data_IF_989110597170
#
_entry.id   IF_989110597170
#
_cell.length_a   1.000
_cell.length_b   1.000
_cell.length_c   1.000
_cell.angle_alpha   90.00
_cell.angle_beta   90.00
_cell.angle_gamma   90.00
#
_symmetry.space_group_name_H-M   'P 1'
#
loop_
_entity.id
_entity.type
_entity.pdbx_description
1 polymer ?
#
# COMPACT_ATOMS: atom_id res chain seq x y z
N UNK A 1 -21.53 -24.88 -17.62
CA UNK A 1 -23.00 -23.85 -17.40
C UNK A 1 -23.30 -23.57 -15.34
N UNK A 2 -23.46 -24.57 -14.84
CA UNK A 2 -23.66 -24.09 -13.57
C UNK A 2 -22.44 -23.32 -12.54
N UNK A 3 -21.23 -24.06 -12.98
CA UNK A 3 -20.52 -23.21 -12.62
C UNK A 3 -19.95 -21.74 -12.70
N UNK A 4 -20.61 -21.45 -14.04
CA UNK A 4 -20.06 -20.21 -14.57
C UNK A 4 -21.07 -19.15 -14.17
N UNK A 5 -22.10 -19.45 -13.44
CA UNK A 5 -23.67 -18.78 -13.51
C UNK A 5 -23.31 -18.45 -11.96
N UNK A 6 -22.47 -19.73 -11.15
CA UNK A 6 -22.68 -19.57 -9.60
C UNK A 6 -21.20 -18.09 -9.60
N UNK A 7 -19.96 -18.56 -10.39
CA UNK A 7 -19.14 -17.32 -10.64
C UNK A 7 -19.38 -16.06 -10.87
N UNK A 8 -20.48 -15.96 -11.82
CA UNK A 8 -20.99 -14.32 -11.99
C UNK A 8 -21.76 -13.64 -10.94
N UNK A 9 -22.78 -14.63 -10.72
CA UNK A 9 -23.41 -14.48 -9.18
C UNK A 9 -22.71 -13.59 -8.01
N UNK A 10 -22.18 -14.49 -7.63
CA UNK A 10 -20.76 -14.38 -6.53
C UNK A 10 -19.95 -13.14 -6.90
N UNK A 11 -19.50 -12.54 -8.55
CA UNK A 11 -19.21 -11.53 -8.44
C UNK A 11 -19.81 -10.35 -8.60
N UNK A 12 -21.26 -10.55 -8.90
CA UNK A 12 -22.59 -9.43 -8.80
C UNK A 12 -22.50 -9.02 -7.08
N UNK A 13 -22.75 -10.47 -6.41
CA UNK A 13 -23.35 -10.33 -5.19
C UNK A 13 -21.39 -9.23 -4.08
N UNK A 14 -20.32 -9.71 -4.92
CA UNK A 14 -19.36 -9.03 -4.57
C UNK A 14 -19.33 -7.44 -4.47
N UNK A 15 -19.80 -7.24 -5.70
CA UNK A 15 -20.16 -5.58 -6.29
C UNK A 15 -20.77 -5.33 -5.04
N UNK A 16 -21.80 -5.78 -4.97
CA UNK A 16 -22.77 -4.96 -4.28
C UNK A 16 -22.47 -4.55 -3.14
N UNK A 17 -21.65 -5.83 -2.03
CA UNK A 17 -21.19 -4.90 -0.61
C UNK A 17 -19.76 -4.80 -0.92
N UNK A 18 -18.77 -4.48 -2.02
CA UNK A 18 -17.82 -3.82 -1.87
C UNK A 18 -17.56 -2.78 -2.25
N UNK A 19 -18.07 -2.91 -3.98
CA UNK A 19 -18.29 -1.91 -4.95
C UNK A 19 -17.50 -2.37 -6.07
N UNK A 20 -17.76 -1.77 -7.20
CA UNK A 20 -17.41 -2.21 -8.42
C UNK A 20 -15.49 -1.90 -8.40
N UNK A 21 -14.82 -3.04 -9.32
CA UNK A 21 -13.71 -2.55 -9.32
C UNK A 21 -12.75 -1.07 -9.27
N UNK A 22 -13.78 -0.47 -10.29
CA UNK A 22 -13.57 0.99 -10.26
C UNK A 22 -13.74 1.89 -8.81
N UNK A 23 -14.53 1.35 -8.28
CA UNK A 23 -14.80 2.47 -7.22
C UNK A 23 -13.56 1.37 -5.85
N UNK A 24 -13.09 0.53 -5.76
CA UNK A 24 -12.34 -0.32 -5.28
C UNK A 24 -11.33 0.43 -6.03
N UNK A 25 -10.51 0.76 -6.94
CA UNK A 25 -9.46 1.13 -7.62
C UNK A 25 -9.63 2.84 -6.60
N UNK A 26 -10.32 3.56 -7.01
CA UNK A 26 -10.72 5.31 -6.48
C UNK A 26 -10.85 5.54 -5.15
N UNK A 27 -11.04 4.19 -4.14
CA UNK A 27 -10.51 4.58 -2.75
C UNK A 27 -9.25 4.15 -2.31
N UNK A 28 -8.64 2.98 -2.98
CA UNK A 28 -7.11 2.76 -3.35
C UNK A 28 -5.95 4.05 -3.51
N UNK A 29 -6.93 4.87 -4.68
CA UNK A 29 -5.84 5.90 -4.94
C UNK A 29 -6.15 7.12 -4.15
N UNK A 30 -7.13 7.36 -3.37
CA UNK A 30 -7.79 8.48 -2.66
C UNK A 30 -6.70 8.25 -1.58
N UNK A 31 -6.42 7.13 -0.51
CA UNK A 31 -5.67 6.94 0.18
C UNK A 31 -3.92 6.63 -0.01
N UNK A 32 -3.83 6.23 -0.99
CA UNK A 32 -2.36 6.66 -1.72
C UNK A 32 -2.01 7.86 -1.79
N UNK A 33 -3.08 8.72 -2.59
CA UNK A 33 -2.74 10.53 -2.09
C UNK A 33 -2.52 11.03 -1.03
N UNK A 34 -3.43 10.53 -0.23
CA UNK A 34 -3.48 10.99 0.90
C UNK A 34 -2.12 10.44 1.83
N UNK A 35 -1.66 9.74 1.81
CA UNK A 35 -0.35 9.22 2.46
C UNK A 35 1.07 10.35 1.77
N UNK A 36 0.79 10.13 0.44
CA UNK A 36 1.92 10.75 -0.07
C UNK A 36 1.81 12.49 0.76
N UNK A 37 0.33 13.39 0.48
CA UNK A 37 0.29 14.02 1.57
C UNK A 37 0.80 14.36 2.80
N UNK A 38 -0.09 13.38 3.67
CA UNK A 38 0.67 12.87 5.04
C UNK A 38 2.08 13.30 5.20
N UNK A 39 2.60 12.49 4.65
CA UNK A 39 4.25 12.17 4.69
C UNK A 39 5.08 13.80 4.23
N UNK A 40 4.58 14.42 3.39
CA UNK A 40 5.43 15.72 2.92
C UNK A 40 5.20 16.66 3.97
N UNK A 41 3.55 16.73 4.97
CA UNK A 41 3.30 17.68 5.25
C UNK A 41 3.87 17.65 7.20
N UNK A 42 4.31 16.09 7.59
CA UNK A 42 4.61 15.22 8.56
C UNK A 42 6.42 15.99 8.86
N UNK A 43 6.28 16.72 10.01
CA UNK A 43 7.60 16.90 10.82
C UNK A 43 8.41 15.68 11.33
N UNK A 44 9.84 15.94 10.88
CA UNK A 44 10.76 15.25 11.39
C UNK A 44 10.89 14.48 12.55
N UNK A 45 10.07 15.22 13.40
CA UNK A 45 10.22 14.98 14.98
C UNK A 45 8.47 14.17 15.56
N UNK A 46 7.79 13.94 14.10
CA UNK A 46 6.65 13.41 14.44
C UNK A 46 6.59 11.75 13.98
N UNK A 47 5.24 11.25 14.75
CA UNK A 47 5.06 9.65 14.30
C UNK A 47 4.49 9.83 12.96
N UNK A 48 4.82 9.16 11.72
CA UNK A 48 3.82 9.05 10.75
C UNK A 48 2.78 7.70 10.92
N UNK A 49 1.71 8.03 10.72
CA UNK A 49 0.91 6.52 10.25
C UNK A 49 0.45 6.72 8.62
N UNK A 50 0.29 5.09 8.70
CA UNK A 50 -0.35 4.54 7.48
C UNK A 50 -1.19 3.68 7.90
N UNK A 51 -2.26 3.43 6.64
CA UNK A 51 -3.25 2.59 7.04
C UNK A 51 -2.99 1.37 5.91
N UNK A 52 -3.01 0.06 6.44
CA UNK A 52 -2.99 -1.06 5.55
C UNK A 52 -3.87 -2.10 5.98
N UNK A 53 -3.67 -3.14 5.32
CA UNK A 53 -5.02 -4.15 4.99
C UNK A 53 -5.62 -3.80 4.14
N UNK A 54 -7.08 -4.29 4.41
CA UNK A 54 -8.37 -4.44 3.64
C UNK A 54 -8.73 -3.08 3.23
N UNK A 55 -9.01 -2.00 4.30
CA UNK A 55 -9.16 -0.59 4.37
C UNK A 55 -8.31 0.04 3.15
N UNK A 56 -6.65 -0.38 2.95
CA UNK A 56 -6.15 0.57 2.34
C UNK A 56 -6.12 0.07 0.58
N UNK A 57 -6.61 -1.19 0.51
CA UNK A 57 -7.06 -1.80 -0.59
C UNK A 57 -8.54 -1.29 -1.13
N UNK A 58 -8.61 0.18 -0.49
CA UNK A 58 -10.53 -0.60 -0.77
C UNK A 58 -11.56 -1.01 -0.62
N UNK A 59 -11.53 -2.19 0.10
CA UNK A 59 -12.38 -2.70 0.76
C UNK A 59 -13.07 -2.25 2.17
N UNK A 60 -14.56 -1.86 1.94
CA UNK A 60 -14.76 -1.08 2.91
C UNK A 60 -15.86 -2.11 3.69
N UNK A 61 -15.11 -3.60 4.82
CA UNK A 61 -16.48 -4.05 5.33
C UNK A 61 -16.46 -3.21 6.47
N UNK A 62 -17.88 -3.03 7.11
CA UNK A 62 -18.44 -2.80 7.78
C UNK A 62 -17.87 -3.18 9.37
N UNK A 63 -17.78 -4.55 9.07
CA UNK A 63 -17.44 -5.11 10.08
C UNK A 63 -15.90 -5.84 10.29
N UNK A 64 -14.72 -5.12 9.47
CA UNK A 64 -13.77 -5.14 9.70
C UNK A 64 -12.99 -4.48 10.38
N UNK A 65 -11.73 -4.82 10.88
CA UNK A 65 -11.02 -3.99 11.80
C UNK A 65 -10.40 -2.85 10.77
N UNK A 66 -9.21 -1.96 11.28
CA UNK A 66 -8.52 -1.08 10.50
C UNK A 66 -7.16 -1.89 11.26
N UNK A 67 -6.35 -1.86 10.58
CA UNK A 67 -5.16 -2.00 10.48
C UNK A 67 -4.22 -0.29 10.14
N UNK A 68 -3.54 -0.26 11.27
CA UNK A 68 -2.38 1.09 11.14
C UNK A 68 -1.30 0.67 11.60
N UNK A 69 -0.16 1.09 10.66
CA UNK A 69 1.27 1.31 11.05
C UNK A 69 1.53 2.29 11.39
N UNK A 70 2.53 2.29 12.61
CA UNK A 70 2.62 3.68 12.90
C UNK A 70 4.31 3.59 12.69
N UNK A 71 5.34 4.69 12.69
CA UNK A 71 6.89 4.87 12.51
C UNK A 71 7.25 6.36 12.63
N UNK A 72 8.42 6.53 13.20
CA UNK A 72 9.12 7.43 13.33
C UNK A 72 9.57 8.15 11.58
N UNK A 73 9.29 9.69 11.59
CA UNK A 73 9.52 9.98 10.51
C UNK A 73 10.91 10.83 9.72
N UNK A 74 11.90 9.87 10.64
CA UNK A 74 13.57 9.30 10.03
C UNK A 74 13.69 8.25 9.29
N UNK A 75 12.61 7.38 9.53
CA UNK A 75 12.00 6.34 9.03
C UNK A 75 10.97 6.18 7.55
N UNK A 76 11.38 5.88 6.38
CA UNK A 76 10.25 5.92 5.53
C UNK A 76 9.41 4.85 4.77
N UNK A 77 8.44 4.24 4.50
CA UNK A 77 8.13 3.16 4.49
C UNK A 77 7.34 3.07 3.09
N UNK A 78 7.43 2.31 2.11
CA UNK A 78 7.19 2.41 0.55
C UNK A 78 6.46 1.02 0.11
N UNK A 79 5.16 1.18 -0.58
CA UNK A 79 4.69 -0.14 -1.20
C UNK A 79 5.31 -0.15 -2.38
N UNK A 80 5.68 0.22 -3.44
CA UNK A 80 6.23 0.13 -4.50
C UNK A 80 7.47 0.83 -4.65
N UNK A 81 8.36 0.07 -5.77
CA UNK A 81 9.28 1.16 -6.35
C UNK A 81 8.98 2.52 -6.83
N UNK A 82 8.41 2.78 -7.19
CA UNK A 82 7.53 4.04 -7.85
C UNK A 82 7.18 5.09 -6.84
N UNK A 83 6.93 4.80 -5.89
CA UNK A 83 7.06 5.78 -4.80
C UNK A 83 8.43 6.58 -4.74
N UNK A 84 9.46 5.65 -4.24
CA UNK A 84 10.67 5.83 -3.48
C UNK A 84 11.58 7.20 -5.11
N UNK A 85 10.97 7.03 -6.52
CA UNK A 85 11.50 8.37 -6.99
C UNK A 85 10.93 9.56 -6.74
N UNK A 86 9.89 9.69 -5.66
CA UNK A 86 9.25 10.99 -5.20
C UNK A 86 10.22 11.45 -3.97
N UNK A 87 11.39 10.97 -3.16
CA UNK A 87 11.76 11.42 -2.27
C UNK A 87 13.28 11.63 -2.44
N UNK A 88 14.08 11.96 -1.74
CA UNK A 88 15.24 12.49 -1.23
C UNK A 88 16.21 11.14 -0.49
N UNK A 89 16.54 10.16 -0.99
CA UNK A 89 16.81 9.29 -0.43
C UNK A 89 18.31 9.39 0.53
N UNK A 90 19.11 10.42 0.62
CA UNK A 90 20.41 10.54 1.18
C UNK A 90 20.31 10.71 2.43
N UNK A 91 19.09 10.58 3.39
CA UNK A 91 19.21 11.00 4.49
C UNK A 91 18.20 10.16 5.66
N UNK A 92 17.37 9.02 4.92
CA UNK A 92 16.22 8.55 5.63
C UNK A 92 16.57 6.66 5.47
N UNK A 93 15.95 6.52 6.24
CA UNK A 93 15.98 4.87 6.52
C UNK A 93 14.98 4.11 6.00
N UNK A 94 15.16 3.63 4.47
CA UNK A 94 13.99 3.22 3.72
C UNK A 94 13.56 1.62 4.25
N UNK A 95 12.71 1.45 4.12
CA UNK A 95 12.31 0.64 4.49
C UNK A 95 10.98 0.07 3.12
N UNK A 96 10.90 -1.34 2.69
CA UNK A 96 10.02 -1.45 1.80
C UNK A 96 9.28 -2.68 2.34
N UNK A 97 7.98 -2.41 2.25
CA UNK A 97 6.72 -3.35 2.94
C UNK A 97 6.34 -4.15 0.66
N UNK A 98 6.92 -5.44 0.95
CA UNK A 98 6.41 -6.37 -0.21
C UNK A 98 5.36 -6.94 0.06
N UNK A 99 4.20 -6.52 -0.42
CA UNK A 99 3.05 -7.73 0.09
C UNK A 99 2.30 -8.47 -1.32
N UNK A 100 3.39 -8.18 -2.32
CA UNK A 100 2.87 -9.24 -3.47
C UNK A 100 3.56 -10.76 -2.74
N UNK A 101 4.33 -10.90 -1.84
CA UNK A 101 4.85 -12.13 -1.89
C UNK A 101 4.41 -12.77 -0.30
N UNK A 102 3.31 -12.00 0.25
CA UNK A 102 3.77 -12.00 1.66
C UNK A 102 1.49 -12.89 1.77
N UNK A 103 1.37 -13.42 2.48
CA UNK A 103 0.49 -14.42 2.85
C UNK A 103 -0.93 -13.26 3.41
N UNK A 104 -2.02 -13.43 2.43
CA UNK A 104 -3.03 -12.21 2.65
C UNK A 104 -3.37 -12.13 4.70
N UNK A 105 -3.20 -10.61 4.43
CA UNK A 105 -3.54 -10.00 6.12
C UNK A 105 -1.72 -10.08 6.39
N UNK A 106 -0.80 -10.49 5.92
CA UNK A 106 0.84 -10.08 6.35
C UNK A 106 0.94 -9.07 5.59
N UNK A 107 1.94 -8.57 5.90
CA UNK A 107 3.30 -7.73 5.58
C UNK A 107 4.64 -7.84 5.39
N UNK A 108 4.98 -8.18 4.53
CA UNK A 108 6.30 -8.62 4.30
C UNK A 108 7.20 -6.88 4.78
N UNK A 109 7.95 -6.77 5.57
CA UNK A 109 8.88 -5.52 6.20
C UNK A 109 10.39 -5.93 5.86
N UNK A 110 11.17 -5.75 4.93
CA UNK A 110 12.57 -5.49 4.29
C UNK A 110 13.25 -4.01 4.56
N UNK A 111 13.82 -4.74 5.72
CA UNK A 111 15.00 -3.13 6.18
C UNK A 111 16.06 -3.31 4.54
N UNK A 112 16.17 -2.60 4.18
CA UNK A 112 17.21 -2.10 2.71
C UNK A 112 17.70 -1.06 3.04
N UNK A 113 18.91 -1.23 4.01
CA UNK A 113 20.02 -0.30 4.13
C UNK A 113 21.01 0.10 3.08
N UNK A 114 20.88 -0.13 2.02
CA UNK A 114 22.40 -0.05 0.95
C UNK A 114 22.16 -0.38 -0.67
N UNK A 115 20.78 -0.63 -0.83
CA UNK A 115 21.10 -1.83 -1.97
C UNK A 115 20.24 -0.92 -3.49
N UNK A 116 19.28 0.07 -2.48
CA UNK A 116 18.69 0.95 -3.58
C UNK A 116 19.22 1.72 -4.56
N UNK A 117 20.39 2.13 -5.33
CA UNK A 117 21.45 2.55 -5.93
C UNK A 117 22.09 1.36 -6.95
N UNK A 118 21.76 -0.03 -6.53
CA UNK A 118 22.08 -1.02 -7.75
C UNK A 118 21.17 -1.06 -8.38
N UNK A 119 20.06 -1.01 -7.59
CA UNK A 119 18.67 -1.39 -8.91
C UNK A 119 18.25 -0.39 -9.86
N UNK A 120 18.72 1.19 -9.78
CA UNK A 120 18.54 1.71 -11.16
C UNK A 120 20.00 1.96 -12.21
N UNK A 121 20.79 1.13 -11.88
CA UNK A 121 21.27 0.95 -12.52
C UNK A 121 21.34 -0.15 -13.77
N UNK A 122 20.68 -0.75 -13.76
CA UNK A 122 20.44 -2.58 -14.38
C UNK A 122 18.66 -2.19 -15.33
N UNK A 123 18.47 -1.00 -15.12
CA UNK A 123 17.33 -0.84 -15.95
C UNK A 123 16.93 0.37 -17.12
N UNK A 124 18.42 0.23 -17.24
CA UNK A 124 18.72 1.15 -19.15
C UNK A 124 19.90 0.19 -19.40
N UNK A 125 19.38 -0.61 -20.35
CA UNK A 125 20.35 -1.33 -20.88
C UNK A 125 19.13 -2.01 -22.38
#
# INVERSE_FOLDING_TARGET
MALQTISESVYVGLCLKLGTPQQIAIRRDIVEINEVLELKITRTDEFVKMQSGSRREGFRMKDSDIDIMIWSNDHRVFWDFSQIQLFNTQSQVLILCVSSESPPGFTLIGYHWRQILEVQRDGYG
#
